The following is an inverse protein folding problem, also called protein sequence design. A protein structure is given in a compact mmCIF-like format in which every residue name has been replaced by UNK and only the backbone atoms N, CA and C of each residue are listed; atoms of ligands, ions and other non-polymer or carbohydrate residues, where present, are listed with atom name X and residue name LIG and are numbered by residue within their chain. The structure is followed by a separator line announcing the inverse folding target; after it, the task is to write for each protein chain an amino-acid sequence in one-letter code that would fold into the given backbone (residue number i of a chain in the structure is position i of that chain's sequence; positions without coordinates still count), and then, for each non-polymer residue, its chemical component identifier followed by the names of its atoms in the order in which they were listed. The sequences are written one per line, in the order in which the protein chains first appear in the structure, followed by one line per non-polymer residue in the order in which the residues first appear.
data_IF_640919602703
#
_entry.id   IF_640919602703
#
_cell.length_a   1.000
_cell.length_b   1.000
_cell.length_c   1.000
_cell.angle_alpha   90.00
_cell.angle_beta   90.00
_cell.angle_gamma   90.00
#
_symmetry.space_group_name_H-M   'P 1'
#
loop_
_entity.id
_entity.type
_entity.pdbx_description
1 polymer ?
#
# COMPACT_ATOMS: atom_id res chain seq x y z
N UNK A 1 -27.00 63.47 31.74
CA UNK A 1 -26.19 62.36 31.65
C UNK A 1 -26.83 61.12 32.28
N UNK A 2 -26.90 60.21 31.68
CA UNK A 2 -27.39 58.96 31.88
C UNK A 2 -26.58 57.85 31.98
N UNK A 3 -26.28 57.06 32.88
CA UNK A 3 -24.62 55.84 32.58
C UNK A 3 -25.77 54.68 31.78
N UNK A 4 -25.24 54.21 30.57
CA UNK A 4 -25.51 53.03 30.27
C UNK A 4 -24.80 52.01 30.49
N UNK A 5 -24.48 51.43 31.46
CA UNK A 5 -23.79 50.34 31.89
C UNK A 5 -23.96 49.50 30.70
N UNK A 6 -22.82 48.62 29.76
CA UNK A 6 -22.72 47.69 28.82
C UNK A 6 -22.77 46.14 29.21
N UNK A 7 -23.96 45.77 29.38
CA UNK A 7 -24.23 44.35 30.14
C UNK A 7 -23.50 43.40 28.76
N UNK A 8 -22.06 42.95 29.30
CA UNK A 8 -21.54 42.05 28.37
C UNK A 8 -21.68 40.72 28.75
N UNK A 9 -23.14 40.03 28.46
CA UNK A 9 -23.15 38.65 28.85
C UNK A 9 -22.03 37.90 28.11
N UNK A 10 -21.39 37.54 28.98
CA UNK A 10 -20.10 36.29 28.42
C UNK A 10 -21.24 35.02 27.92
N UNK A 11 -20.71 34.65 26.68
CA UNK A 11 -21.47 33.78 26.22
C UNK A 11 -20.01 32.72 26.17
N UNK A 12 -20.56 31.97 27.23
CA UNK A 12 -19.49 30.97 27.00
C UNK A 12 -19.61 30.29 26.27
N UNK A 13 -18.26 30.06 25.40
CA UNK A 13 -18.06 28.93 24.47
C UNK A 13 -17.96 27.65 24.91
N UNK A 14 -18.75 26.38 24.30
CA UNK A 14 -18.77 25.42 24.98
C UNK A 14 -17.19 24.76 24.46
N UNK A 15 -16.08 25.05 25.55
CA UNK A 15 -15.22 24.01 25.07
C UNK A 15 -14.79 22.53 25.47
N UNK A 16 -15.72 21.86 24.39
CA UNK A 16 -15.63 20.49 24.88
C UNK A 16 -14.10 19.95 25.17
N UNK A 17 -14.40 19.31 26.65
CA UNK A 17 -13.42 18.64 26.50
C UNK A 17 -12.80 17.39 26.04
N UNK A 18 -11.76 17.41 25.27
CA UNK A 18 -11.08 16.51 24.18
C UNK A 18 -10.38 14.96 25.38
N UNK A 19 -11.29 14.20 25.05
CA UNK A 19 -10.22 13.13 25.78
C UNK A 19 -9.76 12.29 25.12
N UNK A 20 -8.65 11.75 25.24
CA UNK A 20 -7.54 11.85 24.07
C UNK A 20 -7.71 9.80 24.73
N UNK A 21 -8.23 8.97 23.32
CA UNK A 21 -8.34 7.54 23.66
C UNK A 21 -7.05 7.16 23.27
N UNK A 22 -6.47 5.95 24.12
CA UNK A 22 -5.08 5.20 23.54
C UNK A 22 -5.88 3.94 22.92
N UNK A 23 -5.50 3.72 21.48
CA UNK A 23 -5.73 2.74 20.59
C UNK A 23 -4.13 1.70 20.96
N UNK A 24 -4.94 0.44 21.56
CA UNK A 24 -3.59 -0.54 21.62
C UNK A 24 -4.11 -1.65 20.40
N UNK A 25 -2.49 -1.67 20.05
CA UNK A 25 -2.14 -2.27 18.48
C UNK A 25 -2.05 -3.93 18.87
N UNK A 26 -2.13 -4.76 17.98
CA UNK A 26 -1.72 -5.67 18.29
C UNK A 26 -0.70 -6.87 18.86
N UNK A 27 -0.91 -7.17 19.88
CA UNK A 27 0.46 -7.81 20.31
C UNK A 27 1.08 -8.61 19.20
N UNK A 28 2.20 -8.88 18.44
CA UNK A 28 2.99 -9.35 17.44
C UNK A 28 3.58 -10.55 18.09
N UNK A 29 3.97 -11.90 18.11
CA UNK A 29 4.51 -13.17 18.10
C UNK A 29 5.65 -13.09 18.32
N UNK A 30 6.63 -11.80 18.13
CA UNK A 30 7.97 -11.16 17.46
C UNK A 30 9.23 -12.43 18.92
N UNK A 31 9.94 -13.46 17.98
CA UNK A 31 10.93 -13.90 19.22
C UNK A 31 11.86 -12.70 19.87
N UNK A 32 11.76 -12.71 21.53
CA UNK A 32 12.83 -12.21 21.85
C UNK A 32 13.99 -12.22 21.28
N UNK A 33 14.48 -12.65 20.89
CA UNK A 33 16.43 -12.15 20.20
C UNK A 33 15.95 -11.64 19.24
N UNK A 34 14.78 -11.07 18.52
CA UNK A 34 15.16 -10.17 17.97
C UNK A 34 14.39 -8.76 18.38
N UNK A 35 14.06 -9.24 18.50
CA UNK A 35 13.56 -7.63 20.05
C UNK A 35 14.76 -7.28 20.80
N UNK A 36 15.47 -8.55 21.01
CA UNK A 36 16.79 -8.08 21.77
C UNK A 36 18.02 -7.61 21.31
N UNK A 37 18.28 -7.92 19.71
CA UNK A 37 18.86 -7.72 18.83
C UNK A 37 18.44 -6.57 17.82
N UNK A 38 19.75 -5.80 17.17
CA UNK A 38 19.41 -5.08 16.14
C UNK A 38 19.22 -3.17 16.74
N UNK A 39 17.82 -2.99 15.95
CA UNK A 39 17.61 -1.69 16.66
C UNK A 39 16.54 -2.14 17.55
N UNK A 40 16.37 -3.20 18.12
CA UNK A 40 15.28 -3.92 19.02
C UNK A 40 13.48 -3.43 18.18
N UNK A 41 13.24 -2.63 19.13
CA UNK A 41 11.73 -2.69 18.99
C UNK A 41 11.46 -1.19 17.11
N UNK A 42 12.92 -0.36 17.06
CA UNK A 42 12.49 0.58 16.37
C UNK A 42 11.67 0.32 14.57
N UNK A 43 11.64 -0.78 14.28
CA UNK A 43 10.96 -1.46 12.88
C UNK A 43 9.42 -1.31 13.77
N UNK A 44 8.82 -1.14 14.82
CA UNK A 44 7.61 -1.00 15.16
C UNK A 44 7.21 1.00 15.09
N UNK A 45 7.98 1.66 14.99
CA UNK A 45 7.30 2.83 14.87
C UNK A 45 6.50 3.01 13.57
N UNK A 46 5.56 3.40 13.63
CA UNK A 46 4.31 4.20 12.71
C UNK A 46 4.75 5.12 11.75
N UNK A 47 4.57 4.64 10.67
CA UNK A 47 5.11 5.78 9.57
C UNK A 47 3.72 5.93 8.23
N UNK A 48 2.67 5.54 8.65
CA UNK A 48 1.34 5.52 7.75
C UNK A 48 0.50 5.43 8.98
N UNK A 49 -0.72 6.57 8.40
CA UNK A 49 -1.73 6.07 8.95
C UNK A 49 -3.05 6.91 8.19
N UNK A 50 -4.24 5.94 7.76
CA UNK A 50 -5.17 6.56 7.35
C UNK A 50 -6.34 6.17 7.97
N UNK A 51 -7.63 7.06 7.82
CA UNK A 51 -8.84 7.21 7.82
C UNK A 51 -9.56 6.50 6.45
N UNK A 52 -10.59 5.98 7.15
CA UNK A 52 -11.59 5.87 5.69
C UNK A 52 -12.62 7.38 5.68
N UNK A 53 -12.95 6.90 4.20
CA UNK A 53 -13.72 8.36 3.32
C UNK A 53 -14.79 8.63 4.52
N UNK A 54 -15.51 7.92 5.30
CA UNK A 54 -16.52 7.78 6.42
C UNK A 54 -15.83 8.23 7.78
N UNK A 55 -14.90 8.18 7.85
CA UNK A 55 -13.96 8.58 9.46
C UNK A 55 -14.56 7.49 10.50
N UNK A 56 -15.07 5.81 9.52
CA UNK A 56 -15.66 5.15 10.55
C UNK A 56 -14.70 4.21 10.90
N UNK A 57 -13.31 3.95 10.12
CA UNK A 57 -12.54 3.35 10.11
C UNK A 57 -10.69 3.79 10.27
N UNK A 58 -9.86 3.79 10.84
CA UNK A 58 -8.69 3.98 11.54
C UNK A 58 -7.50 2.97 10.69
N UNK A 59 -6.86 2.79 10.01
CA UNK A 59 -5.53 1.98 9.46
C UNK A 59 -4.16 2.68 9.86
N UNK A 60 -3.28 1.72 10.29
CA UNK A 60 -1.81 2.27 10.49
C UNK A 60 -0.88 1.13 10.48
N UNK A 61 0.49 1.81 9.88
CA UNK A 61 1.31 0.67 9.50
C UNK A 61 2.46 1.13 10.08
N UNK A 62 3.35 -0.14 10.46
CA UNK A 62 4.52 0.22 11.05
C UNK A 62 5.76 -0.11 9.84
N UNK A 63 7.08 0.50 10.13
CA UNK A 63 8.09 0.08 9.48
C UNK A 63 8.40 -1.26 9.02
N UNK A 64 7.80 -2.42 10.16
CA UNK A 64 8.18 -3.72 9.80
C UNK A 64 7.07 -4.51 8.77
N UNK A 65 6.43 -4.00 8.24
CA UNK A 65 5.34 -4.06 7.89
C UNK A 65 3.52 -4.79 8.07
N UNK A 66 3.54 -3.97 9.16
CA UNK A 66 2.47 -4.53 10.26
C UNK A 66 1.42 -3.37 9.80
N UNK A 67 -0.03 -4.32 9.77
CA UNK A 67 -1.10 -3.23 9.79
C UNK A 67 -2.14 -3.82 10.76
N UNK A 68 -2.36 -2.85 11.75
CA UNK A 68 -3.10 -2.33 12.46
C UNK A 68 -4.68 -1.70 12.03
N UNK A 69 -5.53 -2.15 12.56
CA UNK A 69 -6.90 -1.14 11.88
C UNK A 69 -8.18 -1.16 13.31
N UNK A 70 -8.30 -0.21 13.29
CA UNK A 70 -9.61 0.21 14.65
C UNK A 70 -11.13 0.23 13.52
N UNK A 71 -11.92 0.35 14.05
CA UNK A 71 -13.67 0.67 13.87
C UNK A 71 -14.48 1.51 14.93
N UNK A 72 -14.59 2.52 14.38
CA UNK A 72 -15.83 3.51 15.45
C UNK A 72 -16.86 3.03 15.75
N UNK A 73 -17.38 2.23 17.02
CA UNK A 73 -18.50 2.14 17.05
C UNK A 73 -19.66 3.64 17.15
N UNK A 74 -20.65 3.24 16.70
CA UNK A 74 -21.88 3.97 15.92
C UNK A 74 -22.59 3.71 17.24
N UNK A 75 -23.36 4.95 17.87
CA UNK A 75 -24.44 4.89 18.68
C UNK A 75 -25.61 4.03 18.20
N UNK A 76 -25.89 2.66 18.94
CA UNK A 76 -27.01 2.23 18.02
C UNK A 76 -26.75 0.36 17.73
N UNK A 77 -25.70 0.06 17.72
CA UNK A 77 -25.09 -1.11 17.00
C UNK A 77 -24.23 -1.73 18.39
N UNK A 78 -24.82 -1.99 19.61
CA UNK A 78 -23.67 -2.88 20.15
C UNK A 78 -23.69 -4.20 19.58
N UNK A 79 -22.59 -4.80 19.99
CA UNK A 79 -22.27 -6.28 20.08
C UNK A 79 -23.76 -6.97 19.72
N UNK A 80 -24.23 -7.70 18.88
CA UNK A 80 -25.19 -8.47 18.76
C UNK A 80 -24.52 -9.65 19.63
N UNK A 81 -24.41 -10.12 21.02
CA UNK A 81 -24.30 -11.25 22.11
C UNK A 81 -25.32 -12.13 21.26
N UNK A 82 -24.81 -13.70 20.49
CA UNK A 82 -25.34 -14.12 19.51
C UNK A 82 -25.72 -15.45 21.05
N UNK A 83 -26.85 -15.15 21.69
CA UNK A 83 -27.69 -15.73 22.62
C UNK A 83 -28.77 -15.75 22.22
N UNK A 84 -29.28 -16.03 21.46
CA UNK A 84 -30.95 -16.68 21.24
C UNK A 84 -31.44 -17.86 21.47
N UNK A 85 -32.16 -18.15 21.92
CA UNK A 85 -33.11 -18.90 22.64
C UNK A 85 -32.27 -20.70 23.64
N UNK A 86 -33.33 -20.42 24.72
CA UNK A 86 -32.91 -21.66 25.84
C UNK A 86 -33.74 -21.44 26.81
N UNK A 87 -35.84 -21.52 26.60
CA UNK A 87 -36.67 -21.40 28.02
C UNK A 87 -36.34 -22.72 28.69
N UNK A 88 -35.91 -23.23 29.47
CA UNK A 88 -35.95 -24.54 30.22
C UNK A 88 -35.35 -24.34 31.65
N UNK A 89 -36.69 -23.85 32.34
CA UNK A 89 -36.80 -24.57 34.15
C UNK A 89 -35.98 -25.47 34.64
N UNK A 90 -35.06 -25.03 35.68
CA UNK A 90 -34.58 -26.62 36.34
C UNK A 90 -33.82 -26.24 37.26
N UNK A 91 -34.51 -26.11 38.83
CA UNK A 91 -34.31 -26.29 39.72
C UNK A 91 -33.08 -26.98 40.21
N UNK A 92 -32.44 -26.34 41.53
CA UNK A 92 -31.34 -27.43 41.75
C UNK A 92 -30.29 -26.65 42.76
N UNK A 93 -30.51 -26.23 44.14
CA UNK A 93 -30.13 -26.10 45.22
C UNK A 93 -28.52 -25.87 45.22
N UNK A 94 -27.67 -25.01 46.23
CA UNK A 94 -26.50 -25.40 47.00
C UNK A 94 -25.20 -25.33 47.24
N UNK A 95 -24.63 -24.31 47.85
CA UNK A 95 -23.42 -24.26 48.91
C UNK A 95 -22.11 -23.89 48.23
N UNK A 96 -22.19 -22.60 48.57
CA UNK A 96 -21.12 -22.07 49.30
C UNK A 96 -19.67 -21.77 49.19
N UNK A 97 -18.71 -20.42 48.52
CA UNK A 97 -18.30 -19.23 48.84
C UNK A 97 -16.77 -19.81 48.98
N UNK A 98 -15.32 -18.69 48.52
CA UNK A 98 -14.85 -18.02 49.01
C UNK A 98 -13.06 -19.31 48.42
N UNK A 99 -12.58 -18.12 47.54
CA UNK A 99 -11.19 -17.39 47.82
C UNK A 99 -10.81 -16.38 47.34
N UNK A 100 -10.86 -15.44 47.77
CA UNK A 100 -10.56 -13.94 47.24
C UNK A 100 -8.73 -13.77 46.38
N UNK A 101 -8.80 -12.93 45.80
CA UNK A 101 -7.66 -12.50 45.00
C UNK A 101 -8.07 -10.89 44.54
N UNK A 102 -7.68 -10.17 45.37
CA UNK A 102 -7.50 -8.45 44.92
C UNK A 102 -6.60 -8.36 43.32
N UNK A 103 -7.62 -8.08 42.24
CA UNK A 103 -6.83 -6.88 41.11
C UNK A 103 -8.22 -5.84 40.90
N UNK A 104 -8.18 -4.72 42.05
CA UNK A 104 -9.02 -3.74 41.61
C UNK A 104 -8.42 -2.98 40.67
N UNK A 105 -8.77 -3.02 39.33
CA UNK A 105 -9.01 -2.15 38.12
C UNK A 105 -10.54 -2.10 38.40
N UNK A 106 -10.59 -0.78 38.72
CA UNK A 106 -12.14 -0.56 38.37
C UNK A 106 -12.82 -0.44 37.12
N UNK A 107 -13.38 -1.60 36.25
CA UNK A 107 -14.12 -1.19 34.92
C UNK A 107 -14.93 -0.22 35.34
N UNK A 108 -14.45 0.92 35.05
CA UNK A 108 -15.64 1.90 34.90
C UNK A 108 -16.10 1.14 33.71
N UNK A 109 -17.35 0.67 33.67
CA UNK A 109 -18.66 0.62 32.73
C UNK A 109 -18.32 2.62 32.25
N UNK A 110 -17.45 2.50 30.88
CA UNK A 110 -17.61 3.47 29.98
C UNK A 110 -18.86 3.34 29.50
N UNK A 111 -19.57 4.69 29.54
CA UNK A 111 -20.66 4.76 28.76
C UNK A 111 -20.68 4.01 27.58
N UNK A 112 -21.59 3.71 27.07
CA UNK A 112 -21.59 2.75 25.52
C UNK A 112 -21.54 4.02 24.34
N UNK A 113 -21.03 5.05 24.10
CA UNK A 113 -21.09 6.15 23.69
C UNK A 113 -19.48 6.19 22.73
N UNK A 114 -19.76 5.92 21.65
CA UNK A 114 -18.28 5.93 20.25
C UNK A 114 -16.84 5.92 20.73
N UNK A 115 -17.19 4.97 20.97
CA UNK A 115 -15.26 4.25 21.06
C UNK A 115 -15.00 3.96 20.26
N UNK A 116 -13.68 3.55 19.79
CA UNK A 116 -12.63 3.17 18.90
C UNK A 116 -12.46 1.99 19.07
N UNK A 117 -12.45 0.86 18.68
CA UNK A 117 -12.39 -0.65 18.86
C UNK A 117 -11.42 -0.66 18.35
N UNK A 118 -10.95 -2.09 18.29
CA UNK A 118 -10.12 -2.88 17.56
C UNK A 118 -10.94 -3.88 16.42
N UNK A 119 -10.24 -3.77 15.30
CA UNK A 119 -11.01 -4.59 14.39
C UNK A 119 -10.95 -6.02 14.69
N UNK A 120 -11.89 -6.75 14.73
CA UNK A 120 -11.67 -8.27 15.35
C UNK A 120 -10.97 -9.05 13.86
N UNK A 121 -11.14 -8.45 12.78
CA UNK A 121 -10.69 -9.19 11.80
C UNK A 121 -9.34 -8.43 11.62
N UNK A 122 -8.61 -7.93 12.38
CA UNK A 122 -6.83 -7.09 11.98
C UNK A 122 -6.00 -8.36 11.98
N UNK A 123 -6.22 -9.11 12.91
CA UNK A 123 -5.12 -10.50 12.83
C UNK A 123 -5.05 -11.25 11.28
N UNK A 124 -5.85 -11.16 10.85
CA UNK A 124 -6.05 -11.83 9.15
C UNK A 124 -5.41 -11.11 8.48
N UNK A 125 -4.93 -9.86 8.72
CA UNK A 125 -4.35 -8.75 8.31
C UNK A 125 -3.26 -9.46 7.67
N UNK A 126 -2.62 -9.84 6.81
CA UNK A 126 -0.85 -10.30 6.67
C UNK A 126 0.10 -9.60 6.78
N UNK A 127 1.35 -9.86 7.67
CA UNK A 127 2.59 -8.64 7.50
C UNK A 127 2.77 -8.80 6.24
N UNK A 128 3.22 -7.36 5.72
CA UNK A 128 3.48 -6.92 4.30
C UNK A 128 5.33 -7.42 4.34
N UNK A 129 6.08 -7.92 2.78
CA UNK A 129 7.12 -8.65 2.86
C UNK A 129 7.91 -7.33 3.08
N UNK A 130 7.76 -6.12 2.94
CA UNK A 130 8.73 -4.75 3.11
C UNK A 130 7.74 -3.53 3.41
N UNK A 131 8.53 -2.66 4.10
CA UNK A 131 8.32 -1.15 4.93
C UNK A 131 7.02 -0.48 3.53
N UNK A 132 5.76 -0.78 4.61
CA UNK A 132 4.74 0.42 3.33
C UNK A 132 5.10 1.75 3.67
N UNK A 133 5.58 2.42 2.27
CA UNK A 133 5.31 3.69 2.29
C UNK A 133 4.54 4.43 1.75
N UNK A 134 3.13 3.77 1.15
CA UNK A 134 1.81 4.45 1.08
C UNK A 134 1.14 3.68 1.79
N UNK A 135 0.02 3.90 2.33
CA UNK A 135 -0.86 3.30 3.33
C UNK A 135 -2.52 4.43 2.66
N UNK A 136 -3.44 3.94 2.37
CA UNK A 136 -4.82 4.59 1.66
C UNK A 136 -5.59 4.31 1.73
N UNK A 137 -6.72 4.41 1.83
CA UNK A 137 -8.67 3.92 2.01
C UNK A 137 -9.00 4.25 0.74
N UNK A 138 -9.28 3.78 -0.40
CA UNK A 138 -10.16 4.25 -1.71
C UNK A 138 -11.39 5.66 -1.50
N UNK A 139 -11.54 6.20 -1.98
CA UNK A 139 -12.60 7.55 -1.59
C UNK A 139 -13.95 6.56 -2.63
N UNK A 140 -13.99 5.33 -2.79
CA UNK A 140 -15.15 4.76 -3.08
C UNK A 140 -16.06 4.42 -1.57
N UNK A 141 -17.32 4.79 -0.75
CA UNK A 141 -17.81 4.64 0.11
C UNK A 141 -18.45 3.18 -0.38
N UNK A 142 -18.89 2.13 0.40
CA UNK A 142 -19.99 1.00 0.41
C UNK A 142 -21.37 1.26 -0.52
N UNK A 143 -21.72 2.69 -0.17
CA UNK A 143 -23.01 3.33 -1.14
C UNK A 143 -23.25 3.32 -1.97
N UNK A 144 -21.72 3.93 -2.75
CA UNK A 144 -22.26 4.29 -4.32
C UNK A 144 -22.45 2.97 -5.36
N UNK A 145 -22.08 1.90 -4.73
CA UNK A 145 -22.56 0.37 -5.49
C UNK A 145 -23.50 0.17 -4.93
N UNK A 146 -24.18 0.49 -4.57
CA UNK A 146 -25.51 0.52 -4.39
C UNK A 146 -26.82 0.95 -4.99
N UNK A 147 -26.25 0.80 -6.31
CA UNK A 147 -27.60 1.49 -7.11
C UNK A 147 -28.76 0.77 -7.01
N UNK A 148 -30.17 1.13 -6.27
CA UNK A 148 -31.71 0.29 -6.66
C UNK A 148 -31.52 -0.10 -8.05
N UNK A 149 -31.69 -1.38 -8.52
CA UNK A 149 -32.29 -1.57 -9.58
C UNK A 149 -31.19 -2.57 -10.96
N UNK A 150 -30.07 -2.68 -10.59
CA UNK A 150 -28.78 -3.32 -11.01
C UNK A 150 -28.93 -4.82 -10.51
N UNK A 151 -28.86 -5.95 -11.31
CA UNK A 151 -28.63 -7.19 -10.55
C UNK A 151 -26.64 -7.66 -10.30
N UNK A 152 -26.15 -7.76 -9.28
CA UNK A 152 -24.99 -7.77 -8.63
C UNK A 152 -24.38 -8.56 -9.60
N UNK A 153 -23.75 -7.91 -10.36
CA UNK A 153 -22.17 -8.46 -11.32
C UNK A 153 -21.22 -8.95 -10.68
N UNK A 154 -21.24 -9.73 -9.39
CA UNK A 154 -20.25 -10.17 -8.62
C UNK A 154 -19.08 -9.41 -7.85
N UNK A 155 -19.95 -8.68 -6.76
CA UNK A 155 -19.52 -7.92 -6.05
C UNK A 155 -18.92 -8.52 -5.16
N UNK A 156 -17.94 -9.17 -4.69
CA UNK A 156 -16.91 -9.41 -3.73
C UNK A 156 -17.22 -8.88 -2.41
N UNK A 157 -17.90 -9.13 -1.35
CA UNK A 157 -17.83 -8.52 -0.03
C UNK A 157 -19.01 -6.99 -0.19
N UNK A 158 -20.02 -6.89 -0.32
CA UNK A 158 -20.65 -6.05 -0.42
C UNK A 158 -21.33 -5.05 1.15
N UNK A 159 -19.89 -4.50 1.18
CA UNK A 159 -20.13 -3.58 2.89
C UNK A 159 -18.32 -3.07 3.18
N UNK A 160 -17.62 -3.83 2.38
CA UNK A 160 -16.19 -3.22 3.06
C UNK A 160 -15.48 -2.50 2.31
N UNK A 161 -14.55 -1.91 3.00
CA UNK A 161 -13.53 -0.87 2.03
C UNK A 161 -12.97 -1.30 1.68
N UNK A 162 -11.74 -0.51 0.55
CA UNK A 162 -10.47 -0.79 -0.33
C UNK A 162 -9.57 0.04 0.76
N UNK A 163 -8.69 -0.91 1.01
CA UNK A 163 -7.40 -0.37 2.02
C UNK A 163 -6.30 -0.51 0.81
N UNK A 164 -5.53 -0.02 0.16
CA UNK A 164 -4.33 -0.25 -0.84
C UNK A 164 -3.33 0.35 0.12
N UNK A 165 -2.08 -0.82 0.39
CA UNK A 165 -0.65 -0.08 0.39
C UNK A 165 0.37 -0.39 -0.52
N UNK A 166 1.22 0.24 -0.49
CA UNK A 166 2.07 0.41 -1.99
C UNK A 166 3.73 -0.06 -0.64
N UNK A 167 4.13 -1.14 -0.92
CA UNK A 167 5.81 -1.23 -0.46
C UNK A 167 6.88 -0.74 -0.85
N UNK A 168 7.70 -0.78 0.12
CA UNK A 168 9.35 -0.64 -0.71
C UNK A 168 9.71 -0.86 -1.70
N UNK A 169 9.07 -2.58 -1.59
CA UNK A 169 9.72 -3.53 -2.57
C UNK A 169 8.35 -3.27 -3.96
N UNK A 170 7.80 -2.24 -4.12
CA UNK A 170 7.01 -2.03 -4.85
C UNK A 170 5.72 -3.04 -5.38
N UNK A 171 5.32 -3.78 -4.55
CA UNK A 171 4.32 -4.81 -4.02
C UNK A 171 2.99 -3.61 -3.82
N UNK A 172 1.75 -3.53 -4.90
CA UNK A 172 1.04 -2.72 -4.82
C UNK A 172 -0.31 -3.66 -4.46
N UNK A 173 -0.80 -3.99 -3.46
CA UNK A 173 -1.40 -4.79 -2.44
C UNK A 173 -3.25 -3.65 -1.74
N UNK A 174 -4.00 -4.52 -2.22
CA UNK A 174 -5.04 -3.86 -1.49
C UNK A 174 -5.75 -5.48 -0.83
N UNK A 175 -7.04 -4.80 0.35
CA UNK A 175 -7.37 -5.37 1.45
C UNK A 175 -8.68 -4.99 1.54
N UNK A 176 -9.73 -5.85 1.90
CA UNK A 176 -10.88 -5.39 2.71
C UNK A 176 -11.01 -5.83 4.12
N UNK A 177 -10.46 -4.96 4.59
CA UNK A 177 -9.99 -4.52 6.20
C UNK A 177 -11.02 -5.11 7.29
N UNK A 178 -12.57 -5.17 6.72
CA UNK A 178 -13.18 -5.59 7.20
C UNK A 178 -13.56 -7.24 7.81
N UNK A 179 -13.41 -7.67 6.21
CA UNK A 179 -13.50 -9.15 6.12
C UNK A 179 -11.84 -9.76 6.27
N UNK A 180 -10.90 -8.56 6.51
CA UNK A 180 -9.49 -9.31 6.51
C UNK A 180 -8.97 -10.10 5.34
N UNK A 181 -9.67 -9.85 4.89
CA UNK A 181 -8.64 -10.49 3.44
C UNK A 181 -8.45 -9.56 2.08
N UNK A 182 -7.58 -9.99 1.37
CA UNK A 182 -6.82 -9.53 0.04
C UNK A 182 -8.22 -9.39 -1.00
N UNK A 183 -8.24 -7.83 -1.70
CA UNK A 183 -8.86 -7.75 -2.91
C UNK A 183 -9.22 -8.59 -3.64
N UNK A 184 -9.86 -9.01 -4.40
CA UNK A 184 -9.97 -9.59 -5.70
C UNK A 184 -9.00 -9.42 -7.07
N UNK A 185 -8.89 -8.18 -7.02
CA UNK A 185 -7.59 -7.67 -8.16
C UNK A 185 -6.63 -7.41 -7.76
N UNK A 186 -6.27 -7.73 -6.00
CA UNK A 186 -4.71 -7.91 -6.00
C UNK A 186 -4.68 -9.47 -5.72
N UNK A 187 -5.17 -10.38 -5.62
CA UNK A 187 -4.74 -11.77 -5.83
C UNK A 187 -4.77 -12.13 -7.27
N UNK A 188 -5.14 -10.91 -8.40
CA UNK A 188 -4.89 -11.57 -9.83
C UNK A 188 -3.64 -11.11 -9.90
N UNK A 189 -3.42 -9.67 -9.22
CA UNK A 189 -2.06 -8.66 -9.92
C UNK A 189 -0.88 -8.79 -8.71
N UNK A 190 -0.31 -10.00 -8.90
CA UNK A 190 0.96 -9.95 -8.33
C UNK A 190 1.59 -8.92 -8.61
N UNK A 191 2.98 -9.06 -7.94
CA UNK A 191 4.01 -7.48 -8.72
C UNK A 191 4.57 -8.03 -10.10
N UNK A 192 4.56 -9.20 -10.11
CA UNK A 192 5.06 -9.61 -11.67
C UNK A 192 4.34 -9.13 -12.45
N UNK A 193 2.82 -9.09 -12.23
CA UNK A 193 1.83 -8.79 -13.43
C UNK A 193 1.67 -7.22 -13.67
N UNK A 194 2.43 -6.36 -12.80
CA UNK A 194 2.52 -5.27 -13.38
C UNK A 194 3.28 -4.84 -14.39
N UNK A 195 2.92 -3.78 -15.35
CA UNK A 195 3.67 -3.03 -16.37
C UNK A 195 5.19 -2.87 -16.03
N UNK A 196 6.03 -3.59 -17.09
CA UNK A 196 7.30 -3.33 -16.60
C UNK A 196 7.73 -2.33 -16.51
N UNK A 197 7.23 -1.16 -16.70
CA UNK A 197 7.65 0.68 -16.48
C UNK A 197 7.74 0.94 -15.20
N UNK A 198 6.39 0.06 -14.36
CA UNK A 198 6.09 0.12 -12.89
C UNK A 198 7.31 -0.67 -12.09
N UNK A 199 7.25 -2.07 -12.65
CA UNK A 199 8.34 -3.13 -11.90
C UNK A 199 9.88 -2.06 -11.66
N UNK A 200 10.09 -1.73 -12.78
CA UNK A 200 11.61 -1.29 -13.27
C UNK A 200 11.61 0.57 -12.90
N UNK A 201 10.80 0.79 -11.68
CA UNK A 201 11.28 2.05 -11.03
C UNK A 201 12.04 1.43 -9.94
N UNK A 202 13.22 3.08 -9.39
CA UNK A 202 13.63 2.52 -8.44
C UNK A 202 13.15 3.15 -7.11
N UNK A 203 12.70 4.56 -7.79
CA UNK A 203 11.53 5.94 -6.89
C UNK A 203 10.90 5.05 -5.83
N UNK A 204 10.94 5.87 -4.52
CA UNK A 204 9.84 4.98 -3.80
C UNK A 204 8.66 5.61 -4.07
N UNK A 205 7.52 5.36 -4.11
CA UNK A 205 6.16 5.68 -4.07
C UNK A 205 6.15 6.83 -2.95
N UNK A 206 5.38 7.84 -3.47
CA UNK A 206 5.76 9.03 -2.15
C UNK A 206 3.79 9.32 -1.21
N UNK A 207 3.02 9.01 -2.96
CA UNK A 207 1.52 9.11 -1.98
C UNK A 207 0.82 8.36 -3.46
N UNK A 208 -0.34 8.17 -2.88
CA UNK A 208 -1.69 8.11 -3.99
C UNK A 208 -2.45 8.91 -3.92
N UNK A 209 -3.50 9.38 -4.97
CA UNK A 209 -5.01 10.19 -4.79
C UNK A 209 -5.47 9.35 -5.40
N UNK A 210 -6.67 8.87 -5.35
CA UNK A 210 -8.01 8.22 -5.67
C UNK A 210 -8.92 9.10 -6.89
N UNK A 211 -9.22 8.23 -7.87
CA UNK A 211 -10.45 8.66 -8.63
C UNK A 211 -10.94 7.48 -8.90
N UNK A 212 -12.32 7.40 -8.28
CA UNK A 212 -13.24 5.88 -8.06
C UNK A 212 -12.47 4.62 -8.08
N UNK A 213 -12.21 4.29 -9.02
CA UNK A 213 -11.14 2.85 -8.58
C UNK A 213 -9.54 3.32 -9.58
N UNK A 214 -9.36 4.31 -9.60
CA UNK A 214 -7.86 4.72 -10.47
C UNK A 214 -7.55 4.88 -9.33
N UNK A 215 -6.13 4.52 -8.57
CA UNK A 215 -5.11 4.90 -8.05
C UNK A 215 -4.15 5.47 -9.09
N UNK A 216 -4.07 6.86 -8.76
CA UNK A 216 -2.83 7.90 -8.89
C UNK A 216 -1.73 8.06 -8.32
N UNK A 217 -0.53 7.23 -8.32
CA UNK A 217 1.09 6.67 -7.59
C UNK A 217 1.66 7.95 -7.67
N UNK A 218 2.23 8.61 -7.59
CA UNK A 218 3.52 9.73 -7.51
C UNK A 218 4.77 9.19 -6.55
N UNK A 219 5.64 9.18 -7.22
CA UNK A 219 7.05 9.56 -6.39
C UNK A 219 7.90 10.90 -6.60
N UNK A 220 9.16 10.59 -6.42
CA UNK A 220 9.67 11.83 -7.04
C UNK A 220 10.09 11.93 -8.61
N UNK A 221 10.12 11.37 -9.18
CA UNK A 221 10.64 11.42 -10.42
C UNK A 221 9.91 10.75 -11.62
N UNK A 222 8.12 10.39 -10.87
CA UNK A 222 7.40 9.49 -11.76
C UNK A 222 6.01 10.14 -11.30
N UNK A 223 5.24 9.66 -12.54
CA UNK A 223 3.89 9.94 -11.58
C UNK A 223 2.47 8.61 -13.13
N UNK A 224 2.12 7.77 -12.20
CA UNK A 224 1.53 6.58 -12.86
C UNK A 224 0.06 6.77 -12.13
N UNK A 225 -0.58 6.10 -12.99
CA UNK A 225 -1.94 5.52 -12.78
C UNK A 225 -2.74 4.29 -13.17
N UNK A 226 -3.16 3.38 -12.53
CA UNK A 226 -3.51 2.16 -12.41
C UNK A 226 -4.98 2.20 -12.40
N UNK A 227 -5.64 1.18 -13.21
CA UNK A 227 -7.44 1.40 -12.96
C UNK A 227 -7.61 -0.53 -12.31
N UNK A 228 -7.71 -0.07 -11.00
CA UNK A 228 -8.31 -1.35 -10.29
C UNK A 228 -9.72 -1.93 -10.72
N UNK A 229 -10.32 -1.09 -10.93
CA UNK A 229 -11.57 -1.85 -11.67
C UNK A 229 -11.01 -3.02 -12.94
N UNK A 230 -10.02 -2.67 -13.60
CA UNK A 230 -9.78 -3.87 -15.21
C UNK A 230 -8.33 -4.73 -14.46
N UNK A 231 -8.19 -5.46 -15.25
CA UNK A 231 -7.47 -6.58 -15.30
C UNK A 231 -6.37 -6.27 -16.36
N UNK A 232 -5.08 -6.51 -15.64
CA UNK A 232 -3.81 -6.09 -16.17
C UNK A 232 -3.40 -6.99 -17.50
N UNK A 233 -3.33 -6.86 -18.76
CA UNK A 233 -2.45 -7.88 -19.72
C UNK A 233 -1.51 -8.70 -19.32
N UNK A 234 -1.65 -10.12 -19.10
CA UNK A 234 -0.87 -10.94 -19.06
C UNK A 234 0.59 -10.32 -19.75
N UNK A 235 1.62 -10.63 -19.41
CA UNK A 235 3.05 -10.43 -19.65
C UNK A 235 3.36 -11.38 -20.69
N UNK A 236 3.56 -11.21 -21.81
CA UNK A 236 3.39 -12.16 -23.27
C UNK A 236 4.78 -12.65 -22.97
N UNK A 237 5.04 -13.69 -22.68
CA UNK A 237 6.18 -14.54 -22.87
C UNK A 237 6.89 -14.05 -24.11
N UNK A 238 7.64 -13.80 -24.42
CA UNK A 238 8.37 -13.10 -25.81
C UNK A 238 8.20 -13.91 -27.13
N UNK A 239 7.41 -15.11 -27.40
CA UNK A 239 6.97 -15.75 -28.48
C UNK A 239 5.92 -14.62 -29.42
N UNK A 240 5.30 -14.48 -28.80
CA UNK A 240 3.46 -13.88 -29.45
C UNK A 240 3.52 -12.15 -29.68
N UNK A 241 4.26 -11.05 -29.26
CA UNK A 241 3.98 -10.29 -29.50
C UNK A 241 4.21 -9.40 -30.70
N UNK A 242 3.10 -8.98 -31.45
CA UNK A 242 2.58 -8.38 -32.84
C UNK A 242 3.21 -7.02 -32.28
N UNK A 243 4.14 -6.35 -33.51
CA UNK A 243 5.39 -5.77 -33.72
C UNK A 243 4.59 -3.65 -33.33
N UNK A 244 3.66 -3.85 -32.91
CA UNK A 244 2.48 -2.25 -33.04
C UNK A 244 2.43 -1.82 -31.87
N UNK A 245 3.02 -2.24 -30.60
CA UNK A 245 2.74 -1.40 -29.03
C UNK A 245 4.02 -0.71 -29.41
N UNK A 246 5.08 0.12 -29.73
CA UNK A 246 5.78 0.73 -29.65
C UNK A 246 5.28 2.17 -28.33
N UNK A 247 4.81 2.09 -27.64
CA UNK A 247 5.06 3.30 -26.33
C UNK A 247 6.46 3.40 -26.36
N UNK A 248 7.17 4.56 -26.97
CA UNK A 248 7.74 5.63 -26.21
C UNK A 248 9.34 5.03 -25.70
N UNK A 249 10.29 4.63 -26.38
CA UNK A 249 11.54 4.60 -26.17
C UNK A 249 11.87 4.79 -24.65
N UNK A 250 12.14 3.85 -23.89
CA UNK A 250 13.14 4.27 -22.31
C UNK A 250 13.79 2.89 -22.92
N UNK A 251 15.08 2.80 -22.15
CA UNK A 251 15.70 1.35 -22.34
C UNK A 251 15.09 0.89 -21.30
N UNK A 252 14.77 -0.93 -22.05
CA UNK A 252 14.58 -1.28 -20.59
C UNK A 252 15.12 -1.68 -19.93
N UNK A 253 15.27 -2.17 -18.53
CA UNK A 253 16.34 -2.49 -17.70
C UNK A 253 16.67 -3.97 -17.57
N UNK A 254 17.51 -4.33 -17.85
CA UNK A 254 17.76 -5.71 -17.52
C UNK A 254 18.16 -5.96 -16.30
N UNK A 255 16.81 -7.28 -15.45
CA UNK A 255 16.64 -6.84 -14.25
C UNK A 255 17.75 -8.81 -13.75
N UNK A 256 18.24 -9.21 -14.91
CA UNK A 256 18.96 -10.32 -14.56
C UNK A 256 20.21 -10.39 -13.73
N UNK A 257 20.86 -9.45 -13.59
CA UNK A 257 21.95 -9.22 -13.11
C UNK A 257 22.11 -8.61 -11.72
N UNK A 258 23.06 -9.36 -10.91
CA UNK A 258 23.24 -8.83 -9.65
C UNK A 258 24.10 -7.35 -10.05
N UNK A 259 23.37 -6.35 -8.93
CA UNK A 259 23.81 -4.82 -9.06
C UNK A 259 24.19 -4.84 -7.33
N UNK A 260 25.13 -3.36 -7.71
CA UNK A 260 25.79 -3.05 -6.64
C UNK A 260 24.47 -2.00 -5.27
N UNK A 261 23.37 -2.62 -5.75
CA UNK A 261 22.57 -1.83 -4.97
C UNK A 261 22.42 -0.26 -5.05
N UNK A 262 23.36 0.57 -6.31
CA UNK A 262 23.44 1.43 -6.34
C UNK A 262 23.05 1.83 -8.26
N UNK A 263 22.04 2.08 -8.72
CA UNK A 263 21.46 2.35 -10.39
C UNK A 263 21.68 0.81 -10.77
N UNK A 264 21.62 0.71 -12.31
CA UNK A 264 21.47 -0.38 -13.07
C UNK A 264 23.22 -0.47 -13.77
N UNK A 265 23.45 -0.89 -14.44
CA UNK A 265 24.65 -1.16 -15.40
C UNK A 265 24.30 -0.39 -16.47
N UNK A 266 25.84 0.88 -16.89
CA UNK A 266 25.46 1.16 -17.82
C UNK A 266 25.72 0.42 -19.41
N UNK A 267 25.35 1.13 -20.06
CA UNK A 267 25.12 0.03 -21.50
C UNK A 267 25.99 0.85 -22.10
N UNK A 268 26.48 2.15 -22.03
CA UNK A 268 27.03 3.36 -22.79
C UNK A 268 27.95 4.20 -22.06
N UNK A 269 29.35 4.57 -22.39
CA UNK A 269 30.48 5.75 -21.62
C UNK A 269 30.77 4.99 -20.71
N UNK A 270 31.14 3.43 -20.52
CA UNK A 270 31.96 3.30 -19.29
C UNK A 270 33.70 3.47 -19.41
N UNK A 271 33.83 3.67 -18.40
CA UNK A 271 35.97 3.55 -18.48
C UNK A 271 35.76 2.14 -18.39
N UNK A 272 35.23 1.37 -18.05
CA UNK A 272 35.47 -0.80 -18.30
C UNK A 272 35.10 -0.72 -19.16
N UNK A 273 35.71 -2.03 -20.22
CA UNK A 273 34.97 -2.40 -21.42
C UNK A 273 34.09 -3.24 -21.41
N UNK A 274 32.96 -3.08 -22.01
CA UNK A 274 31.77 -3.87 -21.54
C UNK A 274 32.16 -5.44 -22.65
N UNK A 275 32.61 -5.46 -23.37
CA UNK A 275 33.05 -6.55 -24.28
C UNK A 275 34.28 -6.84 -24.08
N UNK A 276 35.28 -7.54 -23.82
CA UNK A 276 36.73 -7.86 -23.98
C UNK A 276 36.34 -9.46 -24.82
N UNK A 277 36.87 -9.48 -25.84
CA UNK A 277 37.29 -10.40 -26.89
C UNK A 277 39.01 -11.46 -27.52
N UNK A 278 39.02 -12.19 -26.85
CA UNK A 278 40.26 -13.28 -27.34
C UNK A 278 40.13 -13.38 -28.40
N UNK A 279 41.23 -13.16 -29.72
CA UNK A 279 41.74 -13.24 -30.73
C UNK A 279 42.37 -14.95 -31.15
N UNK A 280 42.00 -16.41 -31.39
CA UNK A 280 43.01 -17.49 -31.79
C UNK A 280 43.52 -17.51 -32.90
N UNK A 281 44.33 -18.13 -33.29
CA UNK A 281 44.93 -18.56 -34.37
C UNK A 281 43.80 -18.70 -35.64
N UNK A 282 42.68 -19.07 -35.42
CA UNK A 282 41.37 -19.68 -36.58
C UNK A 282 40.77 -18.55 -37.13
N UNK A 283 40.98 -17.27 -36.40
CA UNK A 283 39.82 -16.19 -36.56
C UNK A 283 38.75 -16.16 -35.75
N UNK A 284 39.38 -16.98 -34.69
CA UNK A 284 37.89 -17.04 -33.75
C UNK A 284 38.12 -16.16 -32.40
N UNK A 285 36.81 -15.51 -32.54
CA UNK A 285 36.78 -14.88 -30.98
C UNK A 285 36.17 -15.29 -29.87
N UNK A 286 36.96 -15.42 -29.01
CA UNK A 286 35.91 -16.12 -27.58
C UNK A 286 36.11 -14.56 -27.10
N UNK A 287 34.64 -14.64 -26.28
CA UNK A 287 33.68 -13.54 -25.66
C UNK A 287 34.58 -13.58 -24.05
N UNK A 288 35.62 -13.38 -23.30
CA UNK A 288 36.13 -12.91 -22.09
C UNK A 288 35.05 -12.53 -20.86
N UNK A 289 34.64 -12.92 -20.11
CA UNK A 289 33.95 -12.49 -18.78
C UNK A 289 35.23 -12.18 -17.77
N UNK A 290 35.18 -10.53 -18.27
CA UNK A 290 35.79 -9.73 -17.39
C UNK A 290 34.80 -9.08 -16.55
N UNK A 291 34.82 -9.76 -14.96
CA UNK A 291 34.24 -8.48 -14.23
C UNK A 291 33.06 -9.57 -13.23
N UNK A 292 33.03 -10.76 -13.72
CA UNK A 292 32.41 -11.61 -12.58
C UNK A 292 33.46 -12.68 -11.74
N UNK A 293 33.85 -11.97 -10.84
CA UNK A 293 34.48 -12.87 -9.80
C UNK A 293 33.22 -13.51 -9.76
N UNK A 294 34.07 -14.83 -9.87
CA UNK A 294 33.18 -15.67 -9.22
C UNK A 294 33.35 -15.55 -7.69
N UNK A 295 32.79 -15.11 -6.82
CA UNK A 295 32.81 -15.49 -5.44
C UNK A 295 31.98 -17.11 -5.29
N UNK A 296 33.53 -17.52 -4.55
CA UNK A 296 33.04 -19.11 -4.29
C UNK A 296 32.29 -18.76 -3.49
N UNK A 297 31.28 -20.07 -3.53
CA UNK A 297 30.26 -20.63 -2.14
C UNK A 297 31.42 -20.38 -0.92
N UNK A 298 30.52 -19.36 -0.11
CA UNK A 298 30.78 -19.18 1.34
C UNK A 298 29.92 -17.73 1.65
N UNK A 299 28.86 -17.48 1.62
CA UNK A 299 27.85 -16.49 2.24
C UNK A 299 26.61 -16.68 2.45
N UNK A 300 26.01 -17.74 3.35
CA UNK A 300 24.78 -17.61 3.88
C UNK A 300 24.02 -16.34 4.21
N UNK A 301 23.30 -15.57 3.81
CA UNK A 301 22.59 -14.45 3.84
C UNK A 301 21.55 -14.23 2.82
N UNK A 302 19.78 -14.68 3.33
CA UNK A 302 18.78 -14.23 3.08
C UNK A 302 18.99 -14.72 0.85
N UNK A 303 18.88 -15.96 1.09
CA UNK A 303 17.92 -16.26 0.12
C UNK A 303 16.40 -15.74 0.12
N UNK A 304 16.24 -15.21 -0.75
CA UNK A 304 14.84 -14.77 -1.28
C UNK A 304 14.26 -15.94 -1.80
N UNK A 305 13.76 -16.65 -1.28
CA UNK A 305 13.08 -18.18 -1.34
C UNK A 305 12.43 -17.44 -3.36
N UNK A 306 13.12 -17.39 -4.10
CA UNK A 306 12.21 -17.89 -5.41
C UNK A 306 11.47 -19.29 -5.25
N UNK A 307 10.00 -18.84 -4.36
CA UNK A 307 9.10 -19.88 -4.49
C UNK A 307 9.17 -21.04 -5.93
N UNK A 308 9.19 -22.37 -5.15
CA UNK A 308 9.14 -23.21 -6.97
C UNK A 308 8.03 -23.29 -7.31
N UNK A 309 8.28 -22.98 -8.70
CA UNK A 309 6.62 -22.60 -9.73
C UNK A 309 5.58 -23.31 -9.49
N UNK A 310 4.72 -23.15 -8.22
CA UNK A 310 3.46 -23.03 -7.59
C UNK A 310 2.73 -22.38 -8.65
N UNK A 311 3.20 -21.52 -9.50
CA UNK A 311 1.99 -20.52 -9.95
C UNK A 311 1.19 -20.81 -11.07
N UNK A 312 1.51 -22.40 -11.61
CA UNK A 312 0.88 -22.93 -12.77
C UNK A 312 -0.86 -23.14 -12.11
N UNK A 313 -0.71 -23.46 -11.18
CA UNK A 313 -2.13 -24.21 -10.56
C UNK A 313 -3.19 -23.09 -10.20
N UNK A 314 -1.72 -22.42 -8.74
CA UNK A 314 -2.88 -21.15 -8.52
C UNK A 314 -2.92 -20.17 -8.98
N UNK A 315 -2.15 -20.20 -10.33
CA UNK A 315 -2.77 -18.94 -11.54
C UNK A 315 -3.86 -19.20 -11.81
N UNK A 316 -4.34 -20.48 -12.45
CA UNK A 316 -5.49 -21.17 -12.80
C UNK A 316 -6.77 -21.01 -12.30
N UNK A 317 -6.31 -21.50 -10.75
CA UNK A 317 -7.64 -21.43 -10.17
C UNK A 317 -8.52 -19.89 -9.47
N UNK A 318 -6.94 -18.93 -9.43
CA UNK A 318 -7.44 -17.59 -9.65
C UNK A 318 -8.37 -16.91 -10.85
N UNK A 319 -7.93 -17.51 -12.48
CA UNK A 319 -8.64 -17.33 -13.15
C UNK A 319 -9.91 -18.19 -13.64
N UNK A 320 -10.12 -19.51 -13.08
CA UNK A 320 -11.12 -19.93 -13.00
C UNK A 320 -12.48 -19.37 -12.30
N UNK A 321 -12.38 -18.98 -11.04
CA UNK A 321 -13.29 -17.97 -10.56
C UNK A 321 -13.47 -17.07 -10.83
N UNK A 322 -12.73 -16.77 -12.09
CA UNK A 322 -13.48 -15.28 -12.82
C UNK A 322 -14.38 -15.48 -13.93
N UNK A 323 -13.84 -16.95 -14.81
CA UNK A 323 -14.79 -17.63 -15.79
C UNK A 323 -16.39 -18.36 -15.54
N UNK A 324 -15.94 -18.86 -14.24
CA UNK A 324 -17.61 -19.14 -13.43
C UNK A 324 -18.53 -18.31 -13.59
N UNK A 325 -18.05 -16.68 -13.69
CA UNK A 325 -18.82 -15.65 -13.55
C UNK A 325 -19.19 -14.56 -15.17
N UNK A 326 -19.80 -15.92 -15.90
CA UNK A 326 -20.62 -15.55 -17.36
C UNK A 326 -19.57 -14.63 -18.35
N UNK A 327 -19.12 -15.16 -19.34
CA UNK A 327 -18.62 -15.23 -20.80
C UNK A 327 -20.14 -14.77 -21.45
N UNK A 328 -19.80 -13.22 -21.34
CA UNK A 328 -20.83 -12.67 -22.35
C UNK A 328 -19.61 -11.94 -23.28
N UNK A 329 -19.81 -12.99 -24.36
CA UNK A 329 -19.13 -12.39 -25.71
C UNK A 329 -19.39 -10.70 -26.02
N UNK A 330 -18.66 -9.93 -24.93
CA UNK A 330 -18.61 -8.78 -25.91
C UNK A 330 -17.71 -8.41 -27.19
N UNK A 331 -18.84 -8.60 -28.04
CA UNK A 331 -18.24 -8.03 -29.35
C UNK A 331 -17.74 -6.70 -29.35
N UNK A 332 -16.26 -6.54 -29.60
CA UNK A 332 -15.07 -5.25 -29.17
C UNK A 332 -15.59 -3.80 -30.59
N UNK A 333 -16.49 -3.35 -29.63
CA UNK A 333 -16.03 -2.18 -30.37
C UNK A 333 -16.51 -0.87 -29.50
N UNK A 334 -16.04 0.01 -29.45
CA UNK A 334 -16.09 1.15 -28.61
C UNK A 334 -14.57 1.80 -27.67
N UNK A 335 -13.40 2.51 -27.54
CA UNK A 335 -12.61 3.46 -27.15
C UNK A 335 -12.02 2.75 -26.04
N UNK A 336 -11.19 1.50 -26.18
CA UNK A 336 -10.73 1.18 -24.69
C UNK A 336 -9.98 2.11 -23.89
N UNK A 337 -10.94 1.86 -22.53
CA UNK A 337 -10.25 2.57 -21.26
C UNK A 337 -8.55 2.30 -20.52
N UNK A 338 -8.07 3.38 -20.94
CA UNK A 338 -6.62 2.98 -20.63
C UNK A 338 -6.49 2.35 -19.02
N UNK A 339 -5.94 1.13 -19.18
CA UNK A 339 -5.86 0.39 -17.65
C UNK A 339 -4.94 0.57 -16.76
N UNK A 340 -3.73 1.37 -17.79
CA UNK A 340 -2.84 1.99 -16.86
C UNK A 340 -1.95 3.16 -17.82
N UNK A 341 -1.43 3.34 -16.75
CA UNK A 341 -0.40 5.02 -17.69
C UNK A 341 0.58 5.69 -17.00
N UNK A 342 1.63 5.96 -17.39
CA UNK A 342 3.03 6.49 -16.18
C UNK A 342 3.61 7.69 -17.33
N UNK A 343 4.05 8.82 -16.69
CA UNK A 343 4.77 9.95 -17.07
C UNK A 343 6.05 9.72 -16.34
N UNK A 344 7.54 11.09 -16.73
CA UNK A 344 8.29 11.16 -15.71
C UNK A 344 8.33 12.22 -16.19
N UNK A 345 7.19 13.78 -17.03
CA UNK A 345 7.43 14.95 -17.14
C UNK A 345 7.75 15.51 -15.83
N UNK A 346 7.25 15.37 -14.79
CA UNK A 346 7.21 16.10 -13.68
C UNK A 346 8.07 15.45 -12.86
N UNK A 347 9.37 16.56 -12.59
CA UNK A 347 10.18 16.26 -11.57
C UNK A 347 11.21 17.35 -11.52
N UNK A 348 11.83 18.05 -9.80
CA UNK A 348 11.19 16.75 -8.90
C UNK A 348 9.58 17.37 -8.05
N UNK A 349 9.18 15.29 -8.17
CA UNK A 349 7.74 15.62 -7.33
C UNK A 349 8.06 15.84 -6.14
N UNK A 350 8.07 17.10 -4.72
CA UNK A 350 7.58 17.38 -3.85
C UNK A 350 6.58 17.02 -2.98
N UNK A 351 5.37 17.21 -3.60
CA UNK A 351 4.15 16.55 -3.39
C UNK A 351 2.94 17.04 -4.25
N UNK A 352 2.08 16.02 -4.54
CA UNK A 352 0.57 16.19 -4.63
C UNK A 352 -0.60 16.33 -4.11
N UNK A 353 -1.70 16.81 -3.64
CA UNK A 353 -2.56 17.19 -3.15
C UNK A 353 -4.11 17.23 -3.82
N UNK A 354 -5.20 16.97 -3.97
CA UNK A 354 -6.74 16.82 -4.27
C UNK A 354 -6.89 17.92 -4.15
N UNK A 355 -7.39 18.78 -5.02
CA UNK A 355 -8.47 20.08 -4.63
C UNK A 355 -10.04 20.47 -4.83
N UNK A 356 -10.62 19.35 -5.22
CA UNK A 356 -11.52 19.19 -5.32
C UNK A 356 -12.15 18.01 -4.23
N UNK A 357 -13.52 18.29 -3.87
CA UNK A 357 -14.49 17.82 -3.34
C UNK A 357 -15.16 16.62 -3.90
N UNK A 358 -15.19 15.12 -3.99
CA UNK A 358 -15.94 14.14 -4.24
C UNK A 358 -16.52 14.07 -5.88
N UNK A 359 -17.40 15.57 -6.14
CA UNK A 359 -18.46 15.31 -7.40
C UNK A 359 -17.80 15.76 -8.72
N UNK A 360 -16.69 16.65 -8.57
CA UNK A 360 -16.31 17.51 -9.83
C UNK A 360 -14.69 16.50 -10.35
N UNK A 361 -14.45 16.61 -11.59
CA UNK A 361 -13.37 16.30 -12.18
C UNK A 361 -12.04 16.30 -11.05
N UNK A 362 -11.86 15.09 -10.97
CA UNK A 362 -10.44 15.45 -10.25
C UNK A 362 -9.28 16.34 -10.96
N UNK A 363 -8.88 17.57 -9.57
CA UNK A 363 -8.12 18.31 -10.22
C UNK A 363 -7.34 18.49 -9.22
N UNK A 364 -5.77 18.63 -9.03
CA UNK A 364 -4.81 18.51 -8.42
C UNK A 364 -3.58 19.62 -8.43
N UNK A 365 -2.99 20.29 -7.22
CA UNK A 365 -1.91 20.98 -7.04
C UNK A 365 -0.64 19.76 -7.27
N UNK A 366 -0.22 20.11 -8.36
CA UNK A 366 1.52 19.16 -8.46
C UNK A 366 1.95 20.17 -7.71
N UNK A 367 3.16 19.95 -7.01
CA UNK A 367 3.92 21.21 -6.08
C UNK A 367 5.61 20.45 -6.91
N UNK A 368 6.71 21.11 -7.46
CA UNK A 368 7.57 20.59 -7.18
C UNK A 368 8.62 21.50 -6.80
N UNK A 369 9.87 21.36 -6.67
CA UNK A 369 10.89 21.53 -5.78
C UNK A 369 12.24 21.47 -6.31
N UNK A 370 12.63 22.31 -7.37
CA UNK A 370 13.82 21.64 -8.16
C UNK A 370 14.97 22.37 -7.15
N UNK A 371 16.34 21.81 -7.21
CA UNK A 371 17.26 22.61 -6.20
C UNK A 371 17.82 24.00 -6.79
N UNK A 372 17.32 24.51 -7.75
CA UNK A 372 17.98 26.07 -8.22
C UNK A 372 17.35 26.57 -7.56
N UNK A 373 16.01 26.32 -7.02
CA UNK A 373 15.10 27.45 -6.35
C UNK A 373 15.50 27.23 -4.99
N UNK A 374 16.36 26.40 -4.68
CA UNK A 374 16.62 26.19 -2.76
C UNK A 374 18.23 27.12 -2.98
N UNK A 375 18.53 28.19 -1.90
CA UNK A 375 19.44 28.88 -1.51
C UNK A 375 19.98 27.84 -1.05
N UNK A 376 21.47 27.55 -1.84
CA UNK A 376 22.44 26.58 -1.49
C UNK A 376 23.62 27.45 -1.04
N UNK A 377 24.06 27.12 0.05
CA UNK A 377 25.59 27.60 0.53
C UNK A 377 26.46 28.46 -0.17
N UNK A 378 27.17 29.12 0.30
CA UNK A 378 28.03 29.51 -0.61
C UNK A 378 29.55 28.87 -0.86
N UNK A 379 29.82 28.36 -1.87
CA UNK A 379 31.13 27.55 -2.47
C UNK A 379 32.15 28.52 -2.37
N UNK A 380 33.10 27.92 -1.56
CA UNK A 380 34.44 28.53 -0.93
C UNK A 380 35.39 27.85 -2.48
N UNK A 381 36.28 29.05 -3.61
CA UNK A 381 36.42 28.66 -3.91
C UNK A 381 38.14 29.31 -3.51
N UNK A 382 39.43 28.37 -3.74
CA UNK A 382 41.11 28.71 -3.54
C UNK A 382 41.29 29.90 -4.81
N UNK A 383 41.92 30.49 -5.32
CA UNK A 383 42.39 31.75 -6.05
C UNK A 383 42.04 31.18 -7.53
N UNK A 384 42.84 30.33 -7.73
CA UNK A 384 43.20 29.51 -9.16
C UNK A 384 42.38 28.40 -9.22
N UNK A 385 41.43 27.65 -8.52
CA UNK A 385 40.24 26.92 -8.34
C UNK A 385 38.89 26.96 -8.88
N UNK A 386 38.56 28.73 -9.90
CA UNK A 386 37.48 29.11 -10.75
C UNK A 386 36.81 28.00 -11.57
N UNK A 387 35.89 27.39 -11.34
CA UNK A 387 34.81 26.79 -12.14
C UNK A 387 35.08 27.19 -13.72
N UNK A 388 35.63 26.19 -14.37
CA UNK A 388 35.31 26.65 -15.92
C UNK A 388 33.94 27.18 -16.39
#
# INVERSE_FOLDING_TARGET
MADIQPSLGAQDSPTSSIELQQLNRLSRGIPPHITNGGLGRYDRSITQADFSPDSEMLAVADLAGYIDTWILLGHGEGPKDGNGGGNGDGDGDDAASSSESDSEDEEEAVDANKGWIRNPNAKLIPKLASAPTVLSFSDTTIEQFVQPGKPDLGGDGSGDYVLAAITSSRHIVAFHPRHGSLTAWSRRHPRMHLPAAIQDLLDLPKGVIWQDQRAWVYGVSFLFMLDMSQDLCKPTTDADAPADSQAAHGTKRKRAGLTTGAGGVNEKENLAPHKVRKHGDNEQYEDMDVGKASRGSESEGEDDEELPDADGELSRLRHDKAEAGGRVEAVVTCAERKKWWITYKYRPILGMVPLNAGDQPLEVALVERPTWEMEMPERYLAGDERER
#
